data_IF_560718735118
#
_entry.id   IF_560718735118
#
_cell.length_a   1.000
_cell.length_b   1.000
_cell.length_c   1.000
_cell.angle_alpha   90.00
_cell.angle_beta   90.00
_cell.angle_gamma   90.00
#
_symmetry.space_group_name_H-M   'P 1'
#
loop_
_entity.id
_entity.type
_entity.pdbx_description
1 polymer ?
#
# COMPACT_ATOMS: atom_id res chain seq x y z
N UNK A 1 -3.69 -23.64 2.59
CA UNK A 1 -4.29 -22.17 2.20
C UNK A 1 -3.95 -21.38 2.03
N UNK A 2 -3.48 -20.10 1.16
CA UNK A 2 -2.40 -18.86 1.96
C UNK A 2 -3.60 -17.86 2.59
N UNK A 3 -3.16 -17.87 3.54
CA UNK A 3 -3.99 -16.69 4.68
C UNK A 3 -4.27 -15.12 3.86
N UNK A 4 -5.04 -14.66 3.61
CA UNK A 4 -5.41 -12.85 2.95
C UNK A 4 -4.90 -11.99 4.56
N UNK A 5 -3.82 -11.30 3.66
CA UNK A 5 -3.31 -10.31 5.10
C UNK A 5 -4.11 -8.56 4.86
N UNK A 6 -4.37 -8.91 6.31
CA UNK A 6 -5.02 -7.31 6.47
C UNK A 6 -4.38 -6.43 6.86
N UNK A 7 -3.72 -5.24 5.82
CA UNK A 7 -2.75 -4.05 6.04
C UNK A 7 -3.36 -2.59 6.32
N UNK A 8 -2.66 -2.04 7.92
CA UNK A 8 -3.06 -0.79 7.97
C UNK A 8 -1.98 0.32 7.46
N UNK A 9 -2.34 1.11 7.02
CA UNK A 9 -1.77 2.23 6.04
C UNK A 9 -1.66 3.41 6.81
N UNK A 10 -0.63 4.21 6.91
CA UNK A 10 -0.27 5.41 7.95
C UNK A 10 0.67 6.27 7.14
N UNK A 11 -0.56 7.35 6.31
CA UNK A 11 0.22 8.40 5.76
C UNK A 11 0.59 9.56 6.43
N UNK A 12 2.10 10.03 5.98
CA UNK A 12 3.16 10.59 7.29
C UNK A 12 3.39 11.80 6.42
N UNK A 13 3.46 12.98 7.09
CA UNK A 13 3.61 14.75 6.55
C UNK A 13 4.09 14.68 7.56
N UNK A 14 5.30 15.49 7.65
CA UNK A 14 6.55 16.63 8.59
C UNK A 14 6.44 15.68 10.31
N UNK A 15 6.74 14.10 9.74
CA UNK A 15 6.56 13.13 11.05
C UNK A 15 5.46 12.44 12.33
N UNK A 16 3.90 13.02 11.28
CA UNK A 16 2.99 12.81 11.59
C UNK A 16 2.33 12.42 11.17
N UNK A 17 0.91 11.61 11.53
CA UNK A 17 0.16 10.57 10.76
C UNK A 17 -0.89 11.91 10.36
N UNK A 18 -1.56 11.46 8.81
CA UNK A 18 -2.40 12.87 8.57
C UNK A 18 -3.34 11.95 7.72
N UNK A 19 -4.56 12.37 7.94
CA UNK A 19 -5.64 11.88 6.96
C UNK A 19 -6.42 13.04 6.47
N UNK A 20 -6.76 13.17 5.32
CA UNK A 20 -7.36 13.57 4.10
C UNK A 20 -7.95 12.87 3.02
N UNK A 21 -8.85 13.41 2.56
CA UNK A 21 -9.63 12.80 1.60
C UNK A 21 -9.21 13.16 -0.38
N UNK A 22 -8.54 12.32 -0.49
CA UNK A 22 -7.56 12.85 -1.61
C UNK A 22 -6.51 13.60 -1.67
N UNK A 23 -5.63 13.61 -0.63
CA UNK A 23 -5.20 14.26 -0.05
C UNK A 23 -5.11 15.86 0.47
N UNK A 24 -6.12 15.89 0.74
CA UNK A 24 -6.86 17.24 0.53
C UNK A 24 -7.16 17.23 2.25
N UNK A 25 -7.22 18.97 2.75
CA UNK A 25 -7.83 19.07 3.94
C UNK A 25 -7.12 18.42 5.40
N UNK A 26 -6.07 17.89 5.35
CA UNK A 26 -5.06 17.55 5.97
C UNK A 26 -5.42 17.06 7.78
N UNK A 27 -5.96 16.41 8.39
CA UNK A 27 -6.37 16.00 9.95
C UNK A 27 -4.84 15.31 10.45
N UNK A 28 -4.70 15.78 11.48
CA UNK A 28 -3.53 14.85 12.29
C UNK A 28 -4.04 13.81 13.01
N UNK A 29 -3.10 12.88 12.77
CA UNK A 29 -3.97 11.45 13.42
C UNK A 29 -3.02 11.21 14.79
N UNK A 30 -1.86 11.81 14.64
CA UNK A 30 -1.22 11.66 16.01
C UNK A 30 0.27 11.01 15.29
N UNK A 31 1.14 10.34 16.35
CA UNK A 31 2.57 9.97 16.12
C UNK A 31 2.44 8.33 15.55
N UNK A 32 3.15 8.59 14.90
CA UNK A 32 3.12 7.38 13.69
C UNK A 32 3.43 5.97 14.56
N UNK A 33 4.42 6.03 15.31
CA UNK A 33 5.11 5.00 15.83
C UNK A 33 3.90 4.47 17.10
N UNK A 34 3.01 5.25 17.71
CA UNK A 34 1.68 4.95 18.45
C UNK A 34 1.00 4.27 17.53
N UNK A 35 0.44 4.85 16.80
CA UNK A 35 -0.38 4.22 15.60
C UNK A 35 -0.21 3.06 15.01
N UNK A 36 1.20 2.91 14.87
CA UNK A 36 1.58 1.37 14.05
C UNK A 36 1.51 0.49 15.31
N UNK A 37 2.21 0.81 16.64
CA UNK A 37 1.73 -0.19 17.52
C UNK A 37 0.54 -0.52 18.09
N UNK A 38 -0.32 0.47 17.75
CA UNK A 38 -1.86 0.25 18.69
C UNK A 38 -2.32 -0.57 17.36
N UNK A 39 -2.09 -0.46 15.83
CA UNK A 39 -2.73 -1.04 14.98
C UNK A 39 -2.57 -2.59 14.64
N UNK A 40 -0.81 -3.13 15.11
CA UNK A 40 0.01 -4.10 15.24
C UNK A 40 -0.93 -4.87 16.46
N UNK A 41 -0.96 -4.44 17.70
CA UNK A 41 -1.98 -4.80 18.45
C UNK A 41 -3.39 -5.21 18.33
N UNK A 42 -3.67 -4.45 17.49
CA UNK A 42 -5.07 -4.37 17.08
C UNK A 42 -5.60 -5.82 15.92
N UNK A 43 -4.41 -6.55 15.49
CA UNK A 43 -4.28 -7.25 14.83
C UNK A 43 -4.13 -7.43 13.30
N UNK A 44 -3.64 -6.17 12.84
CA UNK A 44 -2.48 -6.15 11.47
C UNK A 44 -1.98 -7.07 11.33
N UNK A 45 -2.32 -7.68 9.65
CA UNK A 45 -0.87 -8.01 9.59
C UNK A 45 0.68 -7.96 9.31
N UNK A 46 0.46 -6.23 9.01
CA UNK A 46 1.49 -5.26 8.31
C UNK A 46 0.88 -4.09 8.25
N UNK A 47 2.24 -3.19 8.94
CA UNK A 47 2.07 -1.67 8.90
C UNK A 47 3.09 -1.00 7.36
N UNK A 48 2.24 -0.54 6.48
CA UNK A 48 2.38 0.32 5.98
C UNK A 48 2.22 2.08 6.12
N UNK A 49 3.86 2.52 6.09
CA UNK A 49 3.97 4.03 6.35
C UNK A 49 4.39 4.57 5.25
N UNK A 50 3.53 5.39 4.55
CA UNK A 50 3.67 6.61 3.38
C UNK A 50 4.06 7.86 4.08
N UNK A 51 5.23 8.11 3.47
CA UNK A 51 5.90 9.65 3.63
C UNK A 51 4.94 10.50 2.27
N UNK A 52 4.15 11.41 2.81
CA UNK A 52 3.79 12.34 1.46
C UNK A 52 4.45 13.27 1.42
N UNK A 53 5.62 13.31 2.25
CA UNK A 53 6.46 14.96 2.31
C UNK A 53 7.20 15.29 1.42
N UNK A 54 6.55 15.81 0.21
CA UNK A 54 7.77 16.47 -1.02
C UNK A 54 8.76 16.68 -1.14
N UNK A 55 9.57 16.77 0.40
CA UNK A 55 10.44 17.55 0.43
C UNK A 55 11.95 16.93 0.63
N UNK A 56 13.27 17.55 0.03
CA UNK A 56 14.51 17.06 0.33
C UNK A 56 14.96 16.85 1.90
N UNK A 57 13.93 18.20 2.72
CA UNK A 57 14.49 18.20 3.70
C UNK A 57 13.58 17.25 5.11
N UNK A 58 12.63 16.39 4.21
CA UNK A 58 12.16 15.68 4.86
C UNK A 58 12.60 14.52 5.30
N UNK A 59 13.46 14.13 4.61
CA UNK A 59 14.21 12.22 4.58
C UNK A 59 15.47 12.65 6.66
N UNK A 60 15.58 12.83 6.77
CA UNK A 60 16.03 13.12 8.52
C UNK A 60 14.88 12.62 9.09
N UNK A 61 14.01 13.49 8.96
CA UNK A 61 12.62 13.36 9.93
C UNK A 61 11.64 11.99 9.68
N UNK A 62 11.63 11.35 8.05
CA UNK A 62 11.16 10.21 7.74
C UNK A 62 12.25 9.01 8.47
N UNK A 63 13.37 8.93 8.27
CA UNK A 63 14.62 8.16 8.97
C UNK A 63 14.26 8.11 10.85
N UNK A 64 14.08 9.30 10.91
CA UNK A 64 13.86 9.24 12.54
C UNK A 64 12.59 8.35 13.16
N UNK A 65 11.63 8.74 12.45
CA UNK A 65 10.00 7.89 12.12
C UNK A 65 10.19 6.85 12.25
N UNK A 66 10.75 6.01 11.38
CA UNK A 66 11.26 5.09 10.85
C UNK A 66 11.98 3.80 11.78
N UNK A 67 12.39 4.70 12.34
CA UNK A 67 13.15 4.00 13.64
C UNK A 67 12.83 3.82 14.84
N UNK A 68 12.04 4.52 15.53
CA UNK A 68 11.11 4.91 16.12
C UNK A 68 9.70 3.98 16.04
N UNK A 69 9.25 4.00 14.69
CA UNK A 69 8.39 2.94 14.72
C UNK A 69 8.21 1.53 14.44
N UNK A 70 9.48 1.13 14.03
CA UNK A 70 10.21 -0.36 13.96
C UNK A 70 10.36 -0.83 15.57
N UNK A 71 10.87 0.15 16.69
CA UNK A 71 11.18 -0.62 17.65
C UNK A 71 10.31 -1.04 18.33
N UNK A 72 8.88 -0.80 18.58
CA UNK A 72 7.57 -0.69 18.84
C UNK A 72 6.73 -1.88 18.09
N UNK A 73 7.05 -2.53 16.67
CA UNK A 73 6.65 -3.52 16.05
C UNK A 73 7.10 -4.63 15.90
N UNK A 74 6.18 -5.83 15.50
CA UNK A 74 6.59 -7.09 15.56
C UNK A 74 5.94 -7.76 14.59
N UNK A 75 5.54 -6.98 13.46
CA UNK A 75 4.27 -7.46 11.90
C UNK A 75 5.63 -6.72 11.15
N UNK A 76 5.62 -7.28 9.65
CA UNK A 76 6.40 -6.61 8.81
C UNK A 76 6.38 -5.36 8.64
N UNK A 77 6.95 -4.04 8.46
CA UNK A 77 6.99 -3.03 7.93
C UNK A 77 7.45 -2.55 7.12
N UNK A 78 6.50 -1.90 6.13
CA UNK A 78 6.49 -1.58 4.71
C UNK A 78 6.62 0.49 5.08
N UNK A 79 7.84 0.76 3.95
CA UNK A 79 7.69 2.15 4.04
C UNK A 79 8.32 2.55 2.46
N UNK A 80 7.03 3.68 2.35
CA UNK A 80 6.92 4.63 1.20
C UNK A 80 6.95 5.86 1.14
N UNK A 81 7.55 6.41 0.06
CA UNK A 81 7.83 7.95 -0.38
C UNK A 81 9.20 8.50 0.09
N UNK A 82 9.54 9.17 -0.94
CA UNK A 82 10.84 9.76 -1.08
C UNK A 82 11.72 8.92 -1.61
N UNK A 83 11.49 7.56 -1.90
CA UNK A 83 12.59 6.64 -2.33
C UNK A 83 13.55 6.82 -3.56
N UNK A 84 14.23 7.08 -3.91
CA UNK A 84 14.69 7.02 -5.43
C UNK A 84 15.97 6.42 -5.75
N UNK A 85 16.37 5.75 -4.78
CA UNK A 85 18.16 5.31 -5.38
C UNK A 85 17.77 3.93 -4.46
N UNK A 86 18.86 3.41 -4.71
CA UNK A 86 18.82 1.62 -3.75
C UNK A 86 19.62 2.28 -2.43
N UNK A 87 20.60 3.36 -2.39
CA UNK A 87 21.11 3.98 -1.61
C UNK A 87 20.07 4.32 -0.53
N UNK A 88 19.11 5.13 -0.79
CA UNK A 88 17.90 5.69 -0.23
C UNK A 88 17.19 4.37 0.45
N UNK A 89 17.06 3.01 -0.34
CA UNK A 89 16.32 1.96 0.40
C UNK A 89 17.27 1.46 1.65
N UNK A 90 18.18 1.45 1.23
CA UNK A 90 19.49 0.97 2.32
C UNK A 90 19.45 1.86 3.60
N UNK A 91 19.29 2.86 3.89
CA UNK A 91 18.67 4.16 4.46
C UNK A 91 17.83 3.25 5.25
N UNK A 92 16.64 3.23 4.59
CA UNK A 92 15.22 2.68 5.12
C UNK A 92 15.28 1.46 5.89
N UNK A 93 15.64 0.36 5.32
CA UNK A 93 16.11 -0.89 5.74
C UNK A 93 17.21 -0.71 7.18
N UNK A 94 18.05 -0.33 7.13
CA UNK A 94 19.35 0.27 7.85
C UNK A 94 18.07 1.17 9.53
N UNK A 95 17.11 1.58 9.32
CA UNK A 95 16.34 2.21 9.86
C UNK A 95 15.22 1.27 10.59
N UNK A 96 15.11 0.02 10.24
CA UNK A 96 14.15 -1.09 10.72
C UNK A 96 13.38 -1.50 9.64
N UNK A 97 13.07 -1.13 8.40
CA UNK A 97 11.89 -1.40 7.92
C UNK A 97 12.20 -2.98 7.28
N UNK A 98 11.68 -3.47 7.20
CA UNK A 98 11.47 -4.92 6.03
C UNK A 98 11.46 -5.19 4.97
N UNK A 99 10.51 -4.03 4.15
CA UNK A 99 10.09 -3.55 3.12
C UNK A 99 10.28 -2.18 2.76
N UNK A 100 10.87 -1.58 1.60
CA UNK A 100 10.19 -0.33 0.75
C UNK A 100 9.25 -0.61 -0.31
N UNK A 101 8.37 0.96 -0.85
CA UNK A 101 7.54 0.36 -1.47
C UNK A 101 8.04 2.06 -2.36
N UNK A 102 8.09 1.75 -3.47
CA UNK A 102 8.73 2.49 -4.81
C UNK A 102 7.60 3.10 -5.80
N UNK A 103 6.98 4.03 -6.15
CA UNK A 103 6.24 4.71 -7.48
C UNK A 103 6.99 5.27 -8.26
N UNK A 104 6.57 6.71 -7.90
CA UNK A 104 7.09 7.74 -9.27
C UNK A 104 8.67 7.47 -9.68
N UNK A 105 9.30 6.74 -9.01
CA UNK A 105 10.77 7.15 -9.04
C UNK A 105 11.28 5.40 -9.98
N UNK A 106 10.31 4.45 -9.59
CA UNK A 106 10.45 3.20 -10.41
C UNK A 106 10.08 3.37 -11.98
N UNK A 107 9.23 4.53 -11.83
CA UNK A 107 8.39 4.87 -13.24
C UNK A 107 9.56 5.15 -14.25
N UNK A 108 10.15 6.64 -13.39
CA UNK A 108 11.00 7.10 -13.76
C UNK A 108 12.59 6.16 -14.38
N UNK A 109 12.62 5.70 -13.48
CA UNK A 109 13.94 5.06 -14.02
C UNK A 109 13.81 3.31 -13.34
N UNK A 110 12.58 2.40 -13.99
CA UNK A 110 12.50 1.07 -13.30
C UNK A 110 13.52 0.05 -13.22
N UNK A 111 14.76 0.62 -13.63
CA UNK A 111 16.22 -0.06 -13.30
C UNK A 111 16.05 -0.10 -11.25
N UNK A 112 15.67 0.80 -11.09
CA UNK A 112 15.72 0.76 -9.25
C UNK A 112 15.02 -0.04 -8.93
N UNK A 113 14.10 -1.37 -9.11
CA UNK A 113 13.79 -2.46 -8.92
C UNK A 113 14.45 -3.28 -8.83
N UNK A 114 15.20 -3.30 -9.96
CA UNK A 114 16.44 -4.41 -10.21
C UNK A 114 17.76 -4.32 -9.59
N UNK A 115 17.85 -2.73 -8.91
CA UNK A 115 18.74 -2.43 -7.97
C UNK A 115 18.46 -3.23 -6.62
N UNK A 116 17.60 -2.60 -5.84
CA UNK A 116 16.77 -2.93 -4.68
C UNK A 116 16.91 -4.43 -4.71
N UNK A 117 16.00 -5.05 -5.63
CA UNK A 117 15.60 -6.90 -5.50
C UNK A 117 17.16 -7.43 -5.40
N UNK A 118 17.92 -7.15 -6.11
CA UNK A 118 19.48 -7.61 -6.19
C UNK A 118 19.80 -7.19 -4.78
N UNK A 119 19.97 -6.14 -3.92
CA UNK A 119 20.72 -6.13 -3.06
C UNK A 119 19.82 -6.60 -1.52
N UNK A 120 18.93 -6.30 -1.57
CA UNK A 120 17.72 -6.87 -0.41
C UNK A 120 17.02 -8.09 -0.50
N UNK A 121 16.98 -8.18 -1.78
CA UNK A 121 15.38 -9.83 -1.91
C UNK A 121 14.19 -9.07 -2.67
N UNK A 122 13.70 -9.54 -3.69
CA UNK A 122 12.85 -9.33 -4.08
C UNK A 122 10.98 -9.14 -3.35
N UNK A 123 11.38 -9.76 -2.77
CA UNK A 123 10.31 -9.51 -1.18
C UNK A 123 10.34 -8.08 -0.25
N UNK A 124 11.73 -7.43 -0.45
CA UNK A 124 11.48 -6.30 0.12
C UNK A 124 11.23 -5.42 -0.80
N UNK A 125 10.64 -5.40 -1.85
CA UNK A 125 10.11 -4.23 -2.71
C UNK A 125 8.75 -4.71 -3.19
N UNK A 126 8.10 -3.63 -2.58
CA UNK A 126 6.89 -3.14 -3.22
C UNK A 126 6.67 -2.11 -3.92
N UNK A 127 6.28 -2.66 -5.35
CA UNK A 127 5.80 -1.54 -6.02
C UNK A 127 4.62 -0.80 -6.12
N UNK A 128 4.23 0.48 -5.89
CA UNK A 128 3.04 1.14 -5.37
C UNK A 128 2.64 1.75 -6.79
N UNK A 129 1.22 1.53 -7.37
CA UNK A 129 1.02 1.39 -8.51
C UNK A 129 -0.63 2.52 -8.29
N UNK A 130 -0.60 3.96 -8.62
CA UNK A 130 -1.78 4.55 -8.20
C UNK A 130 -2.59 4.25 -9.60
N UNK A 131 -3.60 4.25 -10.21
CA UNK A 131 -4.59 3.82 -10.95
C UNK A 131 -5.50 4.20 -11.39
N UNK A 132 -6.01 4.96 -12.33
CA UNK A 132 -6.97 5.84 -12.83
C UNK A 132 -7.72 4.67 -13.62
N UNK A 133 -9.11 4.66 -14.35
CA UNK A 133 -10.13 4.20 -15.00
C UNK A 133 -10.22 5.41 -16.00
N UNK A 134 -9.97 4.90 -17.23
CA UNK A 134 -10.22 6.34 -18.28
C UNK A 134 -12.20 5.92 -18.85
N UNK A 135 -13.21 6.53 -18.28
CA UNK A 135 -14.34 6.59 -18.01
C UNK A 135 -14.39 6.11 -19.79
N UNK A 136 -14.25 7.20 -21.09
CA UNK A 136 -14.36 6.62 -22.28
C UNK A 136 -13.67 5.86 -22.83
N UNK A 137 -12.98 4.90 -22.15
CA UNK A 137 -12.25 3.96 -22.94
C UNK A 137 -13.11 2.56 -23.35
N UNK A 138 -12.98 2.28 -24.47
CA UNK A 138 -13.84 0.96 -25.12
C UNK A 138 -13.64 -0.21 -23.34
N UNK A 139 -12.75 -0.35 -22.91
CA UNK A 139 -12.37 -1.12 -22.26
C UNK A 139 -11.75 -0.06 -20.96
N UNK A 140 -12.27 0.62 -19.87
CA UNK A 140 -11.81 0.94 -18.66
C UNK A 140 -11.20 0.78 -17.66
N UNK A 141 -11.16 -1.06 -17.33
CA UNK A 141 -10.21 -2.00 -16.42
C UNK A 141 -9.13 -1.75 -17.25
N UNK A 142 -8.84 -2.57 -18.87
CA UNK A 142 -7.97 -3.07 -19.12
C UNK A 142 -6.86 -1.59 -19.79
N UNK A 143 -7.76 -0.92 -20.02
CA UNK A 143 -7.17 0.37 -20.55
C UNK A 143 -6.88 1.81 -18.94
N UNK A 144 -7.03 0.98 -18.30
CA UNK A 144 -6.73 2.06 -16.74
C UNK A 144 -5.55 2.36 -17.05
N UNK A 145 -5.31 3.75 -16.69
CA UNK A 145 -3.81 4.24 -16.70
C UNK A 145 -2.85 5.01 -15.69
N UNK A 146 -1.79 4.15 -15.53
CA UNK A 146 -0.96 4.74 -14.17
C UNK A 146 -0.64 6.42 -13.96
N UNK A 147 -0.89 6.34 -12.87
CA UNK A 147 -0.73 8.11 -12.20
C UNK A 147 0.59 8.14 -11.27
N UNK A 148 0.98 9.46 -11.27
CA UNK A 148 2.36 9.71 -10.05
C UNK A 148 1.60 11.34 -9.62
N UNK A 149 2.73 11.72 -8.92
CA UNK A 149 2.56 12.86 -8.11
C UNK A 149 1.02 12.88 -6.95
N UNK A 150 0.80 11.65 -6.70
CA UNK A 150 -0.45 11.74 -5.27
C UNK A 150 -1.44 11.66 -7.16
N UNK A 151 -1.52 10.79 -7.67
CA UNK A 151 -2.89 10.49 -8.52
C UNK A 151 -3.20 11.97 -9.89
N UNK A 152 -2.21 12.84 -9.72
CA UNK A 152 -2.64 14.64 -10.53
C UNK A 152 -1.82 14.22 -11.73
N UNK A 153 -1.15 13.64 -12.13
CA UNK A 153 -0.02 13.38 -13.47
C UNK A 153 -0.65 11.82 -14.13
N UNK A 154 -0.49 11.70 -15.11
CA UNK A 154 -0.86 10.64 -15.81
C UNK A 154 0.68 10.72 -16.95
N UNK A 155 1.03 9.08 -16.65
CA UNK A 155 1.82 8.49 -17.38
C UNK A 155 2.07 8.33 -18.59
N UNK A 156 0.75 7.64 -19.09
CA UNK A 156 1.05 6.87 -20.35
C UNK A 156 0.96 5.56 -20.31
N UNK A 157 0.91 5.50 -19.65
CA UNK A 157 1.18 3.56 -19.22
C UNK A 157 0.34 3.06 -18.81
N UNK A 158 -0.32 1.77 -19.19
CA UNK A 158 -1.36 0.69 -18.56
C UNK A 158 -1.04 0.15 -17.70
N UNK A 159 -1.79 0.27 -16.47
CA UNK A 159 -1.31 -0.65 -15.30
C UNK A 159 -1.57 -1.77 -15.42
N UNK A 160 -1.50 -3.06 -16.47
CA UNK A 160 -1.28 -3.95 -16.27
C UNK A 160 -0.14 -4.47 -17.02
N UNK A 161 0.33 -3.77 -17.52
CA UNK A 161 1.55 -3.46 -18.22
C UNK A 161 2.77 -3.32 -17.43
N UNK A 162 2.62 -2.40 -16.26
CA UNK A 162 3.18 -2.16 -16.06
C UNK A 162 3.76 -2.83 -14.78
N UNK A 163 2.50 -3.40 -14.06
CA UNK A 163 2.55 -5.00 -13.15
C UNK A 163 3.53 -5.63 -13.40
N UNK A 164 3.47 -6.40 -14.66
CA UNK A 164 4.07 -7.13 -15.68
C UNK A 164 5.61 -6.86 -15.41
N UNK A 165 6.21 -5.81 -16.10
CA UNK A 165 7.41 -5.17 -15.78
C UNK A 165 7.80 -5.01 -14.66
N UNK A 166 7.26 -4.75 -13.54
CA UNK A 166 7.64 -4.22 -12.09
C UNK A 166 7.94 -5.97 -11.87
N UNK A 167 7.10 -7.02 -11.93
CA UNK A 167 7.53 -7.88 -11.50
C UNK A 167 8.23 -9.14 -12.20
N UNK A 168 8.59 -8.56 -13.61
CA UNK A 168 9.75 -9.50 -14.64
C UNK A 168 11.22 -8.53 -13.85
N UNK A 169 11.14 -7.39 -13.28
CA UNK A 169 12.34 -6.13 -12.82
C UNK A 169 12.43 -6.76 -11.25
N UNK A 170 11.55 -7.77 -10.79
CA UNK A 170 12.24 -8.52 -9.69
C UNK A 170 11.17 -7.39 -8.01
N UNK A 171 10.14 -6.68 -8.60
CA UNK A 171 9.33 -6.59 -7.54
C UNK A 171 8.52 -7.77 -6.71
N UNK A 172 8.27 -7.65 -5.31
CA UNK A 172 8.10 -9.08 -4.76
C UNK A 172 6.48 -8.53 -4.45
N UNK A 173 6.43 -7.54 -4.51
CA UNK A 173 4.49 -7.45 -4.35
C UNK A 173 4.34 -5.75 -4.86
N UNK A 174 2.54 -6.04 -5.59
CA UNK A 174 2.08 -4.77 -6.32
C UNK A 174 1.56 -4.30 -5.31
N UNK A 175 1.36 -2.79 -4.63
CA UNK A 175 0.80 -2.01 -3.84
C UNK A 175 -0.47 -1.18 -4.99
N UNK A 176 -1.75 -2.26 -5.20
CA UNK A 176 -2.44 -1.05 -6.42
C UNK A 176 -3.43 -0.40 -5.59
N UNK A 177 -3.25 0.91 -5.82
CA UNK A 177 -4.61 2.12 -5.50
C UNK A 177 -5.18 2.72 -6.38
N UNK A 178 -6.55 2.39 -6.23
CA UNK A 178 -7.61 3.00 -7.58
C UNK A 178 -8.12 4.03 -7.19
N UNK A 179 -7.54 5.10 -7.65
CA UNK A 179 -7.71 6.76 -7.27
C UNK A 179 -9.08 6.40 -7.42
N UNK A 180 -9.77 6.18 -7.67
CA UNK A 180 -11.31 6.64 -8.20
C UNK A 180 -12.41 5.94 -7.02
N UNK A 181 -11.57 4.91 -6.14
CA UNK A 181 -11.90 4.27 -5.24
C UNK A 181 -11.68 5.00 -4.22
N UNK A 182 -10.55 5.56 -3.92
CA UNK A 182 -10.06 5.80 -2.93
C UNK A 182 -10.62 7.00 -2.35
N UNK A 183 -10.47 7.05 -1.02
CA UNK A 183 -11.46 7.92 0.18
C UNK A 183 -12.93 8.07 0.08
N UNK A 184 -13.36 7.17 -0.86
CA UNK A 184 -14.72 6.90 -1.48
C UNK A 184 -15.49 6.05 0.09
N UNK A 185 -14.94 5.10 0.28
CA UNK A 185 -15.30 4.35 1.10
C UNK A 185 -17.05 3.45 0.66
N UNK A 186 -16.95 3.66 -0.96
CA UNK A 186 -17.53 3.02 -1.61
C UNK A 186 -17.43 1.31 -1.93
N UNK A 187 -16.76 1.09 -1.90
CA UNK A 187 -15.95 -0.04 -1.99
C UNK A 187 -14.38 -0.25 -2.87
N UNK A 188 -13.46 -1.34 -2.62
CA UNK A 188 -12.43 -1.57 -3.57
C UNK A 188 -13.02 -1.35 -5.38
N UNK A 189 -12.03 -1.41 -6.07
CA UNK A 189 -11.71 -1.66 -7.25
C UNK A 189 -11.83 -3.39 -7.75
N UNK A 190 -12.35 -3.85 -7.51
CA UNK A 190 -12.56 -5.31 -7.64
C UNK A 190 -11.91 -5.84 -9.31
N UNK A 191 -12.50 -5.24 -10.15
CA UNK A 191 -12.08 -5.76 -11.19
C UNK A 191 -10.73 -4.87 -11.89
N UNK A 192 -10.21 -4.07 -11.59
CA UNK A 192 -8.76 -3.65 -11.93
C UNK A 192 -8.37 -4.68 -11.15
N UNK A 193 -8.39 -4.97 -9.72
CA UNK A 193 -7.58 -5.84 -8.81
C UNK A 193 -7.35 -6.95 -9.43
N UNK A 194 -8.89 -7.60 -9.91
CA UNK A 194 -8.73 -8.88 -10.74
C UNK A 194 -7.76 -9.01 -11.33
N UNK A 195 -7.70 -8.08 -12.54
CA UNK A 195 -7.17 -7.86 -14.00
C UNK A 195 -5.79 -7.96 -13.88
N UNK A 196 -5.27 -7.14 -12.55
CA UNK A 196 -3.56 -6.80 -11.92
C UNK A 196 -3.20 -8.41 -11.42
N UNK A 197 -3.90 -8.99 -10.58
CA UNK A 197 -3.88 -9.97 -9.97
C UNK A 197 -3.98 -11.56 -10.81
N UNK A 198 -4.69 -11.55 -11.92
CA UNK A 198 -4.45 -12.68 -13.11
C UNK A 198 -3.35 -12.41 -14.10
N UNK A 199 -2.56 -10.83 -13.85
CA UNK A 199 -1.32 -10.76 -14.72
C UNK A 199 -0.53 -11.10 -14.36
N UNK A 200 0.25 -10.99 -13.06
CA UNK A 200 1.42 -11.50 -12.38
C UNK A 200 1.22 -12.62 -11.79
N UNK A 201 2.52 -12.87 -10.97
CA UNK A 201 2.41 -14.50 -10.08
C UNK A 201 2.84 -14.11 -8.30
N UNK A 202 3.50 -12.31 -8.55
CA UNK A 202 3.33 -11.60 -7.52
C UNK A 202 2.06 -11.32 -6.26
N UNK A 203 1.95 -11.35 -4.94
CA UNK A 203 0.91 -10.82 -4.47
C UNK A 203 0.58 -9.31 -4.89
N UNK A 204 -0.64 -9.39 -5.24
CA UNK A 204 -1.20 -8.12 -4.98
C UNK A 204 -1.90 -7.26 -3.74
N UNK A 205 -2.23 -6.12 -3.00
CA UNK A 205 -2.38 -5.60 -2.08
C UNK A 205 -3.15 -4.22 -2.78
N UNK A 206 -4.78 -4.54 -2.63
CA UNK A 206 -5.47 -3.62 -2.78
C UNK A 206 -5.57 -2.62 -1.82
N UNK A 207 -5.93 -1.49 -2.62
CA UNK A 207 -5.94 -0.21 -1.29
C UNK A 207 -6.70 1.23 -2.46
N UNK A 208 -7.52 1.63 -1.51
CA UNK A 208 -8.95 2.84 -2.14
C UNK A 208 -10.13 2.40 -2.26
N UNK A 209 -10.97 2.71 -0.94
CA UNK A 209 -12.40 2.27 -1.34
C UNK A 209 -12.67 1.79 0.38
N UNK A 210 -11.90 1.38 0.95
CA UNK A 210 -12.08 0.41 2.30
C UNK A 210 -13.23 1.05 3.04
N UNK A 211 -14.33 0.51 3.57
CA UNK A 211 -15.41 0.55 4.15
C UNK A 211 -16.05 0.18 5.04
N UNK A 212 -16.35 -1.29 4.67
CA UNK A 212 -17.36 -2.22 5.42
C UNK A 212 -17.14 -3.55 5.05
N UNK A 213 -17.29 -4.78 5.87
CA UNK A 213 -16.28 -5.97 5.68
C UNK A 213 -16.73 -6.48 4.10
N UNK A 214 -18.25 -6.73 3.30
CA UNK A 214 -17.82 -7.01 2.76
C UNK A 214 -17.55 -6.22 1.58
N UNK A 215 -16.71 -5.35 1.91
CA UNK A 215 -15.70 -4.51 1.38
C UNK A 215 -14.70 -5.69 0.82
N UNK A 216 -14.27 -6.14 1.66
CA UNK A 216 -12.85 -6.88 1.50
C UNK A 216 -13.62 -8.05 1.48
N UNK A 217 -14.37 -9.14 1.51
CA UNK A 217 -14.75 -10.24 1.16
C UNK A 217 -14.75 -10.43 -0.36
N UNK A 218 -15.35 -9.06 -0.82
CA UNK A 218 -15.56 -8.86 -2.56
C UNK A 218 -14.17 -8.89 -2.89
N UNK A 219 -13.27 -7.71 -2.60
CA UNK A 219 -11.88 -7.88 -3.23
C UNK A 219 -11.18 -9.02 -2.86
N UNK A 220 -11.32 -9.94 -1.87
CA UNK A 220 -10.62 -11.19 -1.88
C UNK A 220 -11.13 -12.33 -2.71
N UNK A 221 -12.73 -11.78 -2.96
CA UNK A 221 -13.33 -13.48 -3.80
C UNK A 221 -13.47 -13.09 -5.17
N UNK A 222 -13.74 -11.47 -5.65
CA UNK A 222 -13.77 -11.26 -6.57
C UNK A 222 -12.57 -10.48 -7.37
N UNK A 223 -12.08 -9.52 -6.43
CA UNK A 223 -10.84 -9.26 -6.73
C UNK A 223 -9.71 -9.81 -6.80
N UNK A 224 -9.37 -10.99 -6.48
CA UNK A 224 -8.33 -12.03 -5.77
C UNK A 224 -7.45 -11.67 -5.22
N UNK A 225 -7.68 -10.16 -4.78
CA UNK A 225 -6.45 -9.90 -3.64
C UNK A 225 -5.49 -10.75 -2.94
N UNK A 226 -4.26 -10.66 -2.37
CA UNK A 226 -4.11 -11.56 -1.31
C UNK A 226 -3.73 -10.52 -0.02
N UNK A 227 -3.99 -9.34 0.09
CA UNK A 227 -4.13 -8.67 1.15
C UNK A 227 -4.37 -7.20 0.64
N UNK A 228 -5.86 -7.17 1.56
CA UNK A 228 -6.16 -5.43 1.64
C UNK A 228 -5.64 -4.40 2.41
N UNK A 229 -5.36 -3.08 1.96
CA UNK A 229 -4.46 -1.92 2.46
C UNK A 229 -5.78 -1.46 2.93
N UNK A 230 -6.14 -0.53 3.99
CA UNK A 230 -6.80 0.14 5.08
C UNK A 230 -6.62 1.51 5.74
N UNK A 231 -6.99 2.50 6.19
CA UNK A 231 -6.30 3.72 6.86
C UNK A 231 -7.37 4.22 7.71
N UNK A 232 -8.69 4.71 7.02
CA UNK A 232 -9.63 5.62 7.68
C UNK A 232 -10.48 4.81 8.45
N UNK A 233 -11.13 3.63 8.12
CA UNK A 233 -11.65 2.67 8.92
C UNK A 233 -10.96 2.50 10.16
N UNK A 234 -9.65 2.42 11.01
CA UNK A 234 -8.86 1.73 11.42
C UNK A 234 -8.16 3.31 12.42
N UNK A 235 -8.08 4.28 11.58
CA UNK A 235 -7.59 5.96 12.55
C UNK A 235 -9.32 6.12 13.33
N UNK A 236 -10.14 5.88 12.95
CA UNK A 236 -11.48 6.70 13.27
C UNK A 236 -12.03 5.71 14.13
N UNK A 237 -11.50 4.49 14.72
CA UNK A 237 -11.84 3.32 15.52
C UNK A 237 -13.38 2.90 14.77
N UNK A 238 -13.98 2.98 13.37
CA UNK A 238 -14.91 2.33 12.96
C UNK A 238 -14.77 0.81 13.10
N UNK A 239 -13.69 0.45 12.61
CA UNK A 239 -13.36 -0.69 13.02
C UNK A 239 -11.62 -1.51 13.14
N UNK A 240 -11.28 -2.08 14.21
CA UNK A 240 -10.27 -2.74 14.36
C UNK A 240 -9.83 -4.13 13.14
N UNK A 241 -8.51 -4.33 13.09
CA UNK A 241 -8.20 -5.40 12.22
C UNK A 241 -8.64 -6.60 12.95
N UNK A 242 -8.90 -6.83 14.21
CA UNK A 242 -9.08 -8.00 14.95
C UNK A 242 -10.44 -8.23 14.26
N UNK A 243 -11.16 -7.33 14.50
CA UNK A 243 -12.82 -7.61 14.64
C UNK A 243 -13.30 -7.77 13.05
N UNK A 244 -12.69 -6.71 12.07
CA UNK A 244 -12.70 -7.54 10.62
C UNK A 244 -12.18 -8.95 10.03
N UNK A 245 -11.21 -9.27 11.03
CA UNK A 245 -11.00 -10.67 10.61
C UNK A 245 -11.84 -11.78 11.05
N UNK A 246 -12.21 -11.46 12.13
CA UNK A 246 -13.24 -11.96 12.81
C UNK A 246 -14.42 -12.09 12.17
N UNK A 247 -14.95 -11.54 11.54
CA UNK A 247 -16.43 -11.41 10.23
C UNK A 247 -16.12 -11.81 9.51
N UNK A 248 -14.55 -11.33 8.54
CA UNK A 248 -14.28 -12.21 7.06
C UNK A 248 -13.79 -13.93 7.80
N UNK A 249 -13.50 -14.17 9.04
CA UNK A 249 -13.34 -15.94 9.20
C UNK A 249 -15.20 -16.44 9.14
N UNK A 250 -15.49 -15.54 9.26
CA UNK A 250 -17.27 -16.38 9.47
C UNK A 250 -17.56 -16.25 8.43
N UNK A 251 -17.36 -15.48 7.70
CA UNK A 251 -17.71 -15.27 6.08
C UNK A 251 -17.45 -16.40 4.84
N UNK A 252 -15.94 -17.26 5.90
CA UNK A 252 -15.30 -18.16 4.88
C UNK A 252 -14.15 -17.39 4.39
N UNK A 253 -13.32 -17.01 4.63
CA UNK A 253 -12.79 -15.86 4.47
C UNK A 253 -11.12 -16.25 4.79
N UNK A 254 -10.16 -16.84 4.56
CA UNK A 254 -8.66 -17.57 5.21
C UNK A 254 -8.29 -15.66 5.75
N UNK A 255 -7.85 -16.08 6.67
CA UNK A 255 -7.40 -14.86 7.12
C UNK A 255 -6.75 -15.20 9.15
N UNK A 256 -5.28 -14.83 9.30
CA UNK A 256 -4.70 -15.03 10.27
C UNK A 256 -5.30 -14.57 11.86
N UNK A 257 -6.50 -15.30 12.39
CA UNK A 257 -6.63 -14.43 13.79
C UNK A 257 -5.72 -14.39 15.14
N UNK A 258 -5.55 -12.89 15.64
CA UNK A 258 -4.56 -12.78 16.56
C UNK A 258 -4.74 -14.02 17.96
N UNK A 259 -3.80 -14.41 18.24
CA UNK A 259 -4.03 -15.03 19.59
C UNK A 259 -4.23 -14.47 20.64
#
# INVERSE_FOLDING_TARGET
>A
MITKRIIACLDVHGGRVVKGVQFVDLIDAGDPATQAARHAGEGADEIVLLDITATHEGRATLLDTVRRTACGLFVPFCVGGGIRTAGDAAQVFEAGADKVSVNSAALADPNLIDSIGRSFGAQAVVVAIDARRDPNAEDPVRDAEVFVQGGRKPVGRRVVEWAREAEARGAGEILLTSMDSDGTRAGFDCELTAAVSEAVGIPVIASGGAGTVSHFTDVFARGKADAALAASIFHFGISSARLLKEELAREGISVRLPC
#
